data_IF_329545620354
#
_entry.id   IF_329545620354
#
_cell.length_a   1.000
_cell.length_b   1.000
_cell.length_c   1.000
_cell.angle_alpha   90.00
_cell.angle_beta   90.00
_cell.angle_gamma   90.00
#
_symmetry.space_group_name_H-M   'P 1'
#
loop_
_entity.id
_entity.type
_entity.pdbx_description
1 polymer ?
#
# COMPACT_ATOMS: atom_id res chain seq x y z
N UNK A 1 -19.77 23.14 -5.02
CA UNK A 1 -18.40 22.81 -3.94
C UNK A 1 -18.67 23.40 -2.71
N UNK A 2 -19.12 22.97 -1.25
CA UNK A 2 -19.28 24.30 0.03
C UNK A 2 -17.90 24.50 0.10
N UNK A 3 -18.28 25.94 0.30
CA UNK A 3 -17.12 26.99 0.75
C UNK A 3 -16.41 26.65 2.13
N UNK A 4 -17.13 26.04 3.07
CA UNK A 4 -16.77 25.12 4.27
C UNK A 4 -15.29 24.06 4.15
N UNK A 5 -15.72 23.01 2.79
CA UNK A 5 -14.43 22.51 2.65
C UNK A 5 -13.00 22.88 1.74
N UNK A 6 -13.28 24.00 1.43
CA UNK A 6 -12.14 25.13 0.90
C UNK A 6 -11.57 26.02 2.55
N UNK A 7 -12.38 25.87 3.15
CA UNK A 7 -12.02 26.45 4.51
C UNK A 7 -10.83 26.07 4.90
N UNK A 8 -11.57 24.65 5.54
CA UNK A 8 -11.04 23.11 6.08
C UNK A 8 -9.72 23.20 5.61
N UNK A 9 -9.12 23.03 4.18
CA UNK A 9 -8.35 23.11 3.64
C UNK A 9 -7.01 23.91 4.00
N UNK A 10 -7.93 25.06 3.87
CA UNK A 10 -6.50 26.18 4.21
C UNK A 10 -6.41 26.21 5.70
N UNK A 11 -7.00 26.04 6.39
CA UNK A 11 -7.06 26.15 7.99
C UNK A 11 -6.09 25.05 8.22
N UNK A 12 -6.24 23.35 7.66
CA UNK A 12 -5.20 22.53 7.95
C UNK A 12 -4.11 22.96 7.23
N UNK A 13 -3.80 23.31 6.05
CA UNK A 13 -2.40 24.27 5.60
C UNK A 13 -1.52 25.39 6.24
N UNK A 14 -2.12 25.79 7.19
CA UNK A 14 -1.55 27.03 7.80
C UNK A 14 -1.82 26.09 9.01
N UNK A 15 -2.25 25.29 9.89
CA UNK A 15 -1.63 24.76 10.90
C UNK A 15 -0.34 23.69 10.62
N UNK A 16 -0.34 23.39 9.30
CA UNK A 16 0.96 22.37 8.91
C UNK A 16 1.91 22.95 8.72
N UNK A 17 2.14 24.53 8.49
CA UNK A 17 2.86 25.69 8.68
C UNK A 17 2.69 25.61 9.93
N UNK A 18 2.13 25.99 10.63
CA UNK A 18 2.65 26.25 12.30
C UNK A 18 3.65 25.19 12.80
N UNK A 19 2.88 24.39 12.90
CA UNK A 19 3.97 23.32 13.49
C UNK A 19 5.06 23.01 12.71
N UNK A 20 5.50 23.21 11.29
CA UNK A 20 6.54 23.54 11.07
C UNK A 20 7.61 24.60 10.98
N UNK A 21 6.76 25.48 11.16
CA UNK A 21 7.29 27.08 11.83
C UNK A 21 7.93 26.36 13.38
N UNK A 22 7.31 25.75 14.11
CA UNK A 22 7.38 25.54 15.69
C UNK A 22 8.86 24.63 15.79
N UNK A 23 9.38 23.51 14.40
CA UNK A 23 10.50 22.99 14.05
C UNK A 23 11.46 23.72 13.94
N UNK A 24 11.12 24.58 12.80
CA UNK A 24 12.49 25.26 11.89
C UNK A 24 12.43 26.38 12.74
N UNK A 25 11.73 27.66 13.32
CA UNK A 25 12.00 28.77 14.07
C UNK A 25 12.55 29.93 12.96
N UNK A 26 11.99 29.38 11.80
CA UNK A 26 12.26 30.50 10.69
C UNK A 26 10.57 31.28 10.21
N UNK A 27 11.48 32.83 10.54
CA UNK A 27 10.02 33.67 10.48
C UNK A 27 9.18 33.88 8.89
N UNK A 28 10.10 33.49 7.73
CA UNK A 28 9.42 33.75 6.41
C UNK A 28 8.05 32.34 6.45
N UNK A 29 8.41 31.20 7.16
CA UNK A 29 7.19 30.83 7.40
C UNK A 29 5.87 31.08 8.08
N UNK A 30 6.25 31.52 8.74
CA UNK A 30 4.86 32.19 9.54
C UNK A 30 4.07 33.35 8.79
N UNK A 31 5.23 34.33 8.11
CA UNK A 31 4.36 35.18 7.14
C UNK A 31 3.74 34.30 5.95
N UNK A 32 4.39 33.71 5.46
CA UNK A 32 3.58 32.71 4.29
C UNK A 32 2.12 32.09 4.80
N UNK A 33 2.04 31.75 6.01
CA UNK A 33 1.35 31.16 6.58
C UNK A 33 0.19 32.17 6.52
N UNK A 34 0.73 33.69 7.45
CA UNK A 34 -0.27 34.27 7.55
C UNK A 34 -1.23 35.07 6.13
N UNK A 35 -0.02 35.14 4.85
CA UNK A 35 -0.93 35.53 3.89
C UNK A 35 -1.73 34.33 3.01
N UNK A 36 -1.25 32.83 3.07
CA UNK A 36 -2.21 31.66 2.68
C UNK A 36 -3.67 32.15 3.50
N UNK A 37 -3.54 32.60 4.79
CA UNK A 37 -4.55 32.29 5.58
C UNK A 37 -5.67 33.43 5.50
N UNK A 38 -5.17 34.47 5.58
CA UNK A 38 -5.67 35.99 4.45
C UNK A 38 -6.37 36.22 3.03
N UNK A 39 -4.99 35.22 2.30
CA UNK A 39 -6.11 35.35 0.92
C UNK A 39 -6.98 34.20 0.52
N UNK A 40 -6.95 33.03 1.67
CA UNK A 40 -7.90 32.00 1.68
C UNK A 40 -9.26 32.41 2.33
N UNK A 41 -8.92 33.58 3.18
CA UNK A 41 -10.75 34.07 3.92
C UNK A 41 -11.31 35.24 2.94
N UNK A 42 -10.26 35.61 2.45
CA UNK A 42 -10.93 36.79 1.31
C UNK A 42 -11.07 36.74 -0.05
N UNK A 43 -10.37 35.73 -0.61
CA UNK A 43 -10.24 35.37 -1.77
C UNK A 43 -11.13 34.01 -2.48
N UNK A 44 -12.43 33.84 -2.21
CA UNK A 44 -12.90 32.36 -2.41
C UNK A 44 -12.70 31.82 -3.95
N UNK A 45 -12.45 32.89 -4.58
CA UNK A 45 -11.50 31.97 -5.92
C UNK A 45 -10.47 30.91 -5.66
N UNK A 46 -9.44 31.78 -5.11
CA UNK A 46 -8.20 31.63 -5.01
C UNK A 46 -8.78 30.23 -3.68
N UNK A 47 -9.13 30.21 -3.06
CA UNK A 47 -9.12 29.34 -2.03
C UNK A 47 -9.45 27.63 -2.95
N UNK A 48 -10.52 28.08 -3.75
CA UNK A 48 -10.76 26.79 -4.75
C UNK A 48 -10.00 26.05 -5.54
N UNK A 49 -9.09 27.45 -6.19
CA UNK A 49 -7.33 26.87 -6.48
C UNK A 49 -6.95 26.28 -6.09
N UNK A 50 -6.56 26.29 -4.82
CA UNK A 50 -5.73 26.04 -3.50
C UNK A 50 -6.10 24.89 -3.49
N UNK A 51 -7.69 24.39 -2.56
CA UNK A 51 -8.04 23.37 -2.86
C UNK A 51 -7.96 22.38 -3.51
N UNK A 52 -8.27 22.64 -4.79
CA UNK A 52 -8.35 21.85 -6.25
C UNK A 52 -6.44 20.95 -5.93
N UNK A 53 -5.94 21.98 -6.41
CA UNK A 53 -4.45 21.45 -6.34
C UNK A 53 -3.78 20.23 -5.21
N UNK A 54 -4.84 21.19 -3.95
CA UNK A 54 -4.19 20.25 -2.70
C UNK A 54 -5.25 18.47 -3.10
N UNK A 55 -5.96 18.64 -3.03
CA UNK A 55 -7.21 17.81 -3.53
C UNK A 55 -6.22 16.70 -4.78
N UNK A 56 -5.86 17.22 -5.71
CA UNK A 56 -5.15 16.56 -6.94
C UNK A 56 -3.76 16.02 -6.05
N UNK A 57 -3.28 16.68 -5.60
CA UNK A 57 -1.54 16.07 -4.92
C UNK A 57 -2.65 15.05 -3.87
N UNK A 58 -3.45 14.54 -3.06
CA UNK A 58 -4.26 13.82 -2.51
C UNK A 58 -4.37 12.92 -3.37
N UNK A 59 -4.76 12.84 -4.36
CA UNK A 59 -5.49 11.88 -5.73
C UNK A 59 -4.18 10.98 -5.89
N UNK A 60 -3.29 11.81 -6.27
CA UNK A 60 -1.83 10.68 -6.52
C UNK A 60 -1.32 10.34 -5.77
N UNK A 61 -1.14 10.56 -4.36
CA UNK A 61 -0.80 10.14 -2.84
C UNK A 61 -1.60 8.85 -2.61
N UNK A 62 -3.03 8.93 -3.08
CA UNK A 62 -3.78 7.83 -3.08
C UNK A 62 -3.77 6.28 -3.50
N UNK A 63 -3.25 6.88 -4.78
CA UNK A 63 -3.22 6.22 -6.11
C UNK A 63 -1.46 5.25 -5.37
N UNK A 64 -0.60 5.94 -5.13
CA UNK A 64 0.56 5.61 -4.90
C UNK A 64 -0.08 4.49 -3.61
N UNK A 65 -0.43 5.25 -2.63
CA UNK A 65 -1.11 4.56 -1.11
C UNK A 65 -1.61 3.12 -1.00
N UNK A 66 -2.13 3.14 -2.48
CA UNK A 66 -2.98 1.69 -3.13
C UNK A 66 -1.85 0.45 -3.24
N UNK A 67 -0.81 0.96 -3.59
CA UNK A 67 0.42 0.09 -4.22
C UNK A 67 1.12 -0.65 -3.59
N UNK A 68 1.54 0.67 -2.29
CA UNK A 68 2.06 0.42 -0.84
C UNK A 68 1.51 -0.55 -0.20
N UNK A 69 -0.01 -0.12 0.29
CA UNK A 69 -0.44 -0.94 1.29
C UNK A 69 -0.72 -2.49 0.95
N UNK A 70 -0.89 -2.68 -0.83
CA UNK A 70 -0.93 -4.31 -0.99
C UNK A 70 0.79 -4.90 -0.54
N UNK A 71 1.42 -3.98 -0.69
CA UNK A 71 2.98 -4.13 -1.28
C UNK A 71 3.50 -4.94 0.73
N UNK A 72 3.31 -3.70 1.39
CA UNK A 72 2.97 -3.76 2.92
C UNK A 72 2.24 -5.24 3.42
N UNK A 73 0.64 -4.98 2.74
CA UNK A 73 0.42 -6.56 3.09
C UNK A 73 1.07 -7.86 3.03
N UNK A 74 1.56 -7.66 1.39
CA UNK A 74 2.72 -8.58 0.96
C UNK A 74 4.09 -8.59 1.70
N UNK A 75 4.33 -8.07 2.17
CA UNK A 75 5.84 -7.88 3.14
C UNK A 75 5.11 -8.71 4.80
N UNK A 76 4.47 -8.14 5.34
CA UNK A 76 4.38 -8.37 6.59
C UNK A 76 2.87 -9.90 6.60
N UNK A 77 2.39 -10.41 5.77
CA UNK A 77 1.37 -11.49 5.93
C UNK A 77 2.26 -12.54 5.09
N UNK A 78 2.46 -12.32 3.73
CA UNK A 78 3.06 -13.61 2.37
C UNK A 78 4.04 -13.62 2.89
N UNK A 79 4.89 -12.97 3.13
CA UNK A 79 6.53 -13.00 3.15
C UNK A 79 6.96 -13.95 4.13
N UNK A 80 6.45 -13.85 5.61
CA UNK A 80 6.74 -14.46 6.64
C UNK A 80 6.10 -15.50 6.61
N UNK A 81 4.81 -15.66 5.58
CA UNK A 81 4.19 -17.26 5.63
C UNK A 81 4.82 -18.15 4.70
N UNK A 82 5.61 -17.21 4.02
CA UNK A 82 6.62 -17.91 2.55
C UNK A 82 7.59 -18.45 3.63
N UNK A 83 8.16 -17.86 4.20
CA UNK A 83 9.43 -18.65 5.46
C UNK A 83 8.87 -19.21 6.28
N UNK A 84 7.68 -19.21 6.63
CA UNK A 84 7.56 -20.16 7.88
C UNK A 84 6.94 -21.53 7.50
N UNK A 85 6.98 -21.29 5.70
CA UNK A 85 6.60 -22.33 5.19
C UNK A 85 7.36 -23.12 4.36
N UNK A 86 8.85 -22.31 4.65
CA UNK A 86 10.33 -22.86 4.22
C UNK A 86 10.59 -23.75 5.44
N UNK A 87 10.36 -22.63 6.12
CA UNK A 87 11.41 -23.06 7.37
C UNK A 87 10.29 -24.84 8.14
N UNK A 88 9.31 -24.53 8.31
CA UNK A 88 8.31 -25.80 8.69
C UNK A 88 7.82 -26.73 7.70
N UNK A 89 7.62 -26.20 6.45
CA UNK A 89 6.95 -27.41 5.47
C UNK A 89 7.97 -28.81 5.33
N UNK A 90 7.81 -29.47 5.07
CA UNK A 90 8.04 -30.88 4.56
C UNK A 90 8.73 -29.98 3.09
N UNK A 91 9.98 -29.93 2.49
CA UNK A 91 10.79 -30.11 1.62
C UNK A 91 10.10 -31.11 0.31
N UNK A 92 9.50 -31.58 1.15
CA UNK A 92 8.50 -32.92 -0.63
C UNK A 92 7.16 -32.52 -0.55
N UNK A 93 6.41 -31.38 -0.97
CA UNK A 93 5.21 -31.56 -1.31
C UNK A 93 5.21 -31.33 -3.06
N UNK A 94 6.16 -31.33 -3.62
CA UNK A 94 6.26 -31.36 -4.81
C UNK A 94 7.90 -32.04 -4.96
N UNK A 95 8.29 -33.53 -5.34
CA UNK A 95 9.53 -34.24 -5.69
C UNK A 95 10.44 -33.60 -6.34
N UNK A 96 10.45 -32.04 -6.40
CA UNK A 96 11.52 -31.75 -7.40
C UNK A 96 12.61 -31.75 -6.58
N UNK A 97 13.45 -33.30 -7.06
CA UNK A 97 14.95 -33.16 -6.38
C UNK A 97 15.80 -32.71 -7.17
N UNK A 98 16.56 -31.98 -7.54
CA UNK A 98 17.40 -31.87 -8.16
C UNK A 98 18.69 -33.01 -8.84
N UNK A 99 18.34 -33.12 -9.67
CA UNK A 99 19.28 -34.44 -10.30
C UNK A 99 18.49 -35.45 -10.20
N UNK A 100 17.07 -35.99 -9.74
CA UNK A 100 16.28 -36.85 -10.58
C UNK A 100 16.08 -37.11 -12.21
N UNK A 101 16.36 -38.26 -12.85
CA UNK A 101 16.25 -38.53 -14.29
C UNK A 101 15.12 -38.59 -14.39
N UNK A 102 14.06 -38.59 -13.35
CA UNK A 102 12.27 -38.61 -13.86
C UNK A 102 11.53 -38.30 -12.53
N UNK A 103 10.56 -37.94 -12.51
CA UNK A 103 9.31 -37.67 -11.74
C UNK A 103 8.60 -38.70 -11.41
N UNK A 104 8.94 -40.07 -12.24
CA UNK A 104 7.79 -41.10 -12.09
C UNK A 104 8.77 -42.29 -11.62
N UNK A 105 7.55 -42.88 -10.20
CA UNK A 105 7.86 -43.75 -9.56
C UNK A 105 7.84 -45.13 -10.25
N UNK A 106 8.37 -46.07 -10.08
CA UNK A 106 8.53 -47.01 -10.49
C UNK A 106 7.31 -48.04 -9.14
N UNK A 107 6.25 -48.34 -9.98
CA UNK A 107 5.37 -49.44 -9.09
C UNK A 107 5.10 -50.49 -9.20
N UNK A 108 6.20 -51.07 -8.77
CA UNK A 108 5.88 -52.87 -8.41
C UNK A 108 4.60 -53.14 -8.00
N UNK A 109 3.78 -52.79 -8.76
CA UNK A 109 2.55 -53.56 -8.20
C UNK A 109 1.58 -54.36 -9.61
N UNK A 110 1.95 -55.66 -8.13
CA UNK A 110 0.91 -56.83 -9.41
C UNK A 110 -0.63 -56.16 -9.20
N UNK A 111 -1.19 -56.91 -10.74
CA UNK A 111 -2.61 -56.08 -10.94
C UNK A 111 -3.38 -57.21 -10.50
N UNK A 112 -4.20 -57.23 -9.37
CA UNK A 112 -5.68 -57.72 -8.92
C UNK A 112 -6.62 -57.38 -9.52
N UNK A 113 -7.65 -58.31 -9.61
CA UNK A 113 -8.46 -58.29 -9.83
C UNK A 113 -9.84 -56.95 -9.77
N UNK A 114 -9.95 -56.53 -8.13
CA UNK A 114 -10.36 -56.10 -7.63
C UNK A 114 -9.69 -54.39 -8.07
N UNK A 115 -8.36 -54.37 -8.28
CA UNK A 115 -7.91 -53.22 -9.09
C UNK A 115 -8.15 -52.38 -10.43
N UNK A 116 -9.21 -53.84 -11.14
CA UNK A 116 -9.75 -53.23 -12.28
C UNK A 116 -11.34 -53.04 -12.62
N UNK A 117 -11.83 -53.04 -10.89
CA UNK A 117 -13.29 -52.60 -10.83
C UNK A 117 -13.69 -51.08 -10.22
N UNK A 118 -12.38 -50.14 -10.27
CA UNK A 118 -12.23 -48.87 -10.34
C UNK A 118 -11.10 -48.59 -11.35
N UNK A 119 -11.32 -48.31 -12.34
CA UNK A 119 -10.23 -47.99 -12.99
C UNK A 119 -9.74 -46.21 -13.54
N UNK A 120 -11.43 -45.05 -12.68
CA UNK A 120 -10.95 -43.65 -12.56
C UNK A 120 -10.59 -43.18 -10.85
#
# INVERSE_FOLDING_TARGET
MNREKHLETILVLVFALGIFFWLSQNAYLLLAAGILAFAGLFIPFLAGKIHWAWMKLAHVMGYVMSKVLLTVVYVVVLLPLSFLSRAFGKKNGIRLKPGAQTYFKDRNFTYTKESLENVW
#
